data_IF_021225401199
#
_entry.id   IF_021225401199
#
_cell.length_a   1.000
_cell.length_b   1.000
_cell.length_c   1.000
_cell.angle_alpha   90.00
_cell.angle_beta   90.00
_cell.angle_gamma   90.00
#
_symmetry.space_group_name_H-M   'P 1'
#
loop_
_entity.id
_entity.type
_entity.pdbx_description
1 polymer ?
#
# COMPACT_ATOMS: atom_id res chain seq x y z
N UNK A 1 3.84 -25.36 -23.31
CA UNK A 1 3.96 -24.44 -21.83
C UNK A 1 2.69 -23.76 -21.74
N UNK A 2 2.01 -24.14 -20.90
CA UNK A 2 0.54 -23.93 -20.70
C UNK A 2 1.00 -22.07 -20.19
N UNK A 3 0.16 -20.97 -20.74
CA UNK A 3 -0.02 -20.10 -20.18
C UNK A 3 -0.79 -19.81 -18.66
N UNK A 4 -0.38 -19.15 -17.51
CA UNK A 4 -1.09 -19.29 -16.47
C UNK A 4 -2.50 -18.58 -16.64
N UNK A 5 -2.90 -17.87 -17.20
CA UNK A 5 -4.11 -16.97 -17.70
C UNK A 5 -4.76 -18.70 -18.65
N UNK A 6 -4.45 -19.12 -19.19
CA UNK A 6 -5.45 -20.04 -19.92
C UNK A 6 -5.91 -21.13 -18.76
N UNK A 7 -4.58 -21.93 -18.03
CA UNK A 7 -5.22 -22.24 -17.12
C UNK A 7 -6.58 -22.23 -15.84
N UNK A 8 -6.20 -20.69 -15.31
CA UNK A 8 -6.87 -19.83 -14.65
C UNK A 8 -8.50 -19.77 -15.57
N UNK A 9 -8.25 -19.74 -16.62
CA UNK A 9 -9.72 -19.53 -17.53
C UNK A 9 -10.14 -20.92 -17.05
N UNK A 10 -9.60 -21.85 -17.75
CA UNK A 10 -10.00 -23.25 -17.80
C UNK A 10 -10.75 -24.17 -16.38
N UNK A 11 -9.91 -23.70 -15.44
CA UNK A 11 -10.80 -23.98 -13.97
C UNK A 11 -11.59 -23.17 -13.88
N UNK A 12 -11.78 -21.62 -14.11
CA UNK A 12 -13.00 -20.93 -13.91
C UNK A 12 -14.52 -21.86 -14.81
N UNK A 13 -14.23 -22.30 -16.14
CA UNK A 13 -14.59 -22.51 -16.62
C UNK A 13 -15.92 -23.74 -16.32
N UNK A 14 -15.36 -24.70 -15.55
CA UNK A 14 -15.28 -25.58 -14.80
C UNK A 14 -15.74 -25.63 -13.43
N UNK A 15 -15.86 -24.30 -13.28
CA UNK A 15 -16.02 -24.45 -11.57
C UNK A 15 -17.60 -23.85 -11.42
N UNK A 16 -18.39 -24.34 -10.05
CA UNK A 16 -19.76 -24.04 -9.91
C UNK A 16 -19.69 -22.65 -9.59
N UNK A 17 -18.98 -22.39 -8.60
CA UNK A 17 -19.06 -20.81 -8.25
C UNK A 17 -17.41 -20.73 -8.23
N UNK A 18 -17.11 -19.21 -8.32
CA UNK A 18 -15.78 -18.42 -8.70
C UNK A 18 -15.93 -17.15 -7.11
N UNK A 19 -14.53 -17.69 -6.51
CA UNK A 19 -14.47 -17.00 -5.38
C UNK A 19 -13.03 -15.77 -6.03
N UNK A 20 -12.69 -15.07 -6.48
CA UNK A 20 -11.53 -14.46 -7.21
C UNK A 20 -11.48 -13.12 -6.13
N UNK A 21 -10.15 -13.39 -5.54
CA UNK A 21 -9.52 -11.89 -5.14
C UNK A 21 -7.79 -11.21 -5.94
N UNK A 22 -8.23 -10.34 -6.65
CA UNK A 22 -6.91 -9.79 -7.25
C UNK A 22 -7.09 -8.70 -7.96
N UNK A 23 -6.17 -8.53 -8.97
CA UNK A 23 -6.25 -7.00 -9.56
C UNK A 23 -7.53 -7.22 -10.82
N UNK A 24 -7.61 -6.05 -11.35
CA UNK A 24 -8.63 -5.49 -11.88
C UNK A 24 -8.72 -6.92 -13.57
N UNK A 25 -8.14 -7.16 -13.46
CA UNK A 25 -7.72 -8.42 -14.77
C UNK A 25 -8.24 -9.74 -14.32
N UNK A 26 -8.23 -10.21 -13.32
CA UNK A 26 -8.76 -11.25 -12.73
C UNK A 26 -10.24 -11.09 -12.21
N UNK A 27 -10.63 -9.82 -11.89
CA UNK A 27 -12.05 -9.63 -11.49
C UNK A 27 -13.07 -9.61 -12.72
N UNK A 28 -12.25 -9.11 -13.78
CA UNK A 28 -12.88 -9.23 -14.95
C UNK A 28 -13.08 -10.76 -15.76
N UNK A 29 -11.88 -11.08 -15.43
CA UNK A 29 -12.07 -12.87 -16.25
C UNK A 29 -12.80 -13.51 -14.96
N UNK A 30 -13.08 -13.68 -13.45
CA UNK A 30 -14.18 -14.23 -12.93
C UNK A 30 -15.47 -13.63 -13.55
N UNK A 31 -15.73 -12.44 -13.59
CA UNK A 31 -17.09 -12.25 -13.80
C UNK A 31 -17.36 -12.19 -15.38
N UNK A 32 -16.43 -12.42 -16.58
CA UNK A 32 -16.31 -12.74 -17.60
C UNK A 32 -16.76 -14.46 -17.83
N UNK A 33 -16.72 -15.15 -17.09
CA UNK A 33 -16.27 -17.00 -17.60
C UNK A 33 -17.88 -17.90 -17.31
N UNK A 34 -18.62 -16.42 -17.11
CA UNK A 34 -20.15 -17.15 -17.78
C UNK A 34 -20.91 -18.09 -16.35
N UNK A 35 -19.83 -18.28 -15.15
CA UNK A 35 -20.38 -18.67 -13.99
C UNK A 35 -20.41 -17.46 -12.57
N UNK A 36 -21.37 -18.53 -12.05
CA UNK A 36 -21.65 -17.09 -10.55
C UNK A 36 -19.83 -16.85 -10.13
N UNK A 37 -19.97 -15.77 -9.78
CA UNK A 37 -18.88 -15.48 -9.30
C UNK A 37 -18.73 -14.08 -8.57
N UNK A 38 -17.62 -13.88 -7.23
CA UNK A 38 -17.42 -12.95 -6.47
C UNK A 38 -16.31 -12.70 -6.49
N UNK A 39 -16.15 -11.66 -7.36
CA UNK A 39 -14.96 -11.12 -7.53
C UNK A 39 -14.28 -9.87 -6.41
N UNK A 40 -13.42 -9.18 -5.98
CA UNK A 40 -12.52 -8.91 -5.06
C UNK A 40 -11.43 -8.11 -5.86
N UNK A 41 -11.39 -6.90 -5.53
CA UNK A 41 -10.39 -6.17 -6.39
C UNK A 41 -9.18 -6.02 -5.33
N UNK A 42 -8.97 -4.58 -6.03
CA UNK A 42 -7.64 -3.97 -4.99
C UNK A 42 -8.32 -3.39 -3.56
N UNK A 43 -7.55 -3.45 -2.70
CA UNK A 43 -8.09 -3.30 -0.99
C UNK A 43 -7.34 -1.85 -1.18
N UNK A 44 -7.64 -1.08 0.09
CA UNK A 44 -7.17 0.30 0.27
C UNK A 44 -7.73 0.59 1.88
N UNK A 45 -6.60 0.22 2.88
CA UNK A 45 -6.95 -0.49 4.28
C UNK A 45 -6.44 0.68 4.54
N UNK A 46 -6.86 2.23 5.44
CA UNK A 46 -6.53 3.24 6.38
C UNK A 46 -6.69 2.98 7.81
N UNK A 47 -6.19 3.66 8.04
CA UNK A 47 -5.71 3.61 9.68
C UNK A 47 -5.68 4.64 10.45
N UNK A 48 -6.63 5.06 11.66
CA UNK A 48 -6.98 6.23 11.91
C UNK A 48 -6.27 5.93 13.65
N UNK A 49 -5.21 7.25 13.82
CA UNK A 49 -4.40 7.21 15.38
C UNK A 49 -5.28 8.93 15.44
N UNK A 50 -6.16 8.44 16.95
CA UNK A 50 -7.22 9.57 17.38
C UNK A 50 -6.04 10.12 18.50
N UNK A 51 -6.51 10.82 19.16
CA UNK A 51 -5.71 11.58 20.70
C UNK A 51 -6.23 10.63 21.84
N UNK A 52 -7.38 9.74 21.98
CA UNK A 52 -6.97 8.40 22.88
C UNK A 52 -5.87 7.29 22.42
N UNK A 53 -5.84 7.26 21.71
CA UNK A 53 -4.68 5.78 20.87
C UNK A 53 -3.28 6.25 21.64
N UNK A 54 -2.75 4.64 22.25
CA UNK A 54 -1.68 4.40 22.73
C UNK A 54 -0.61 4.05 21.51
N UNK A 55 -0.03 5.62 21.16
CA UNK A 55 0.91 6.11 19.99
C UNK A 55 1.62 5.01 19.80
N UNK A 56 2.45 4.71 21.01
CA UNK A 56 3.70 3.59 20.75
C UNK A 56 3.16 2.41 20.22
N UNK A 57 2.39 1.55 20.93
CA UNK A 57 1.08 0.57 20.42
C UNK A 57 0.66 0.68 19.18
N UNK A 58 0.31 1.49 18.90
CA UNK A 58 -0.64 1.97 17.07
C UNK A 58 0.68 1.67 16.15
N UNK A 59 1.41 2.59 16.51
CA UNK A 59 2.78 2.90 15.40
C UNK A 59 3.71 1.56 15.28
N UNK A 60 3.61 0.47 16.31
CA UNK A 60 4.50 -0.32 16.47
C UNK A 60 3.69 -1.67 15.32
N UNK A 61 2.15 -1.31 15.49
CA UNK A 61 1.16 -2.49 15.14
C UNK A 61 1.49 -1.83 13.53
N UNK A 62 1.69 -0.60 13.09
CA UNK A 62 1.00 -0.47 12.02
C UNK A 62 2.71 -1.08 11.24
N UNK A 63 3.74 -0.74 11.69
CA UNK A 63 5.23 -0.96 11.14
C UNK A 63 5.32 -2.58 10.85
N UNK A 64 4.77 -3.58 12.38
CA UNK A 64 4.91 -4.72 12.09
C UNK A 64 3.93 -5.53 11.01
N UNK A 65 2.52 -4.83 10.78
CA UNK A 65 1.71 -4.80 9.44
C UNK A 65 2.06 -4.73 8.44
N UNK A 66 2.55 -3.83 8.53
CA UNK A 66 2.97 -3.00 6.68
C UNK A 66 4.65 -3.58 6.01
N UNK A 67 5.22 -3.77 6.91
CA UNK A 67 6.40 -4.89 7.07
C UNK A 67 6.25 -6.33 6.45
N UNK A 68 5.61 -6.66 7.04
CA UNK A 68 4.88 -8.21 6.99
C UNK A 68 5.34 -8.42 5.16
N UNK A 69 5.54 -9.09 5.11
CA UNK A 69 6.18 -9.76 3.54
C UNK A 69 6.78 -8.87 2.64
N UNK A 70 6.98 -7.67 3.21
CA UNK A 70 7.46 -6.32 2.14
C UNK A 70 6.10 -5.18 2.28
N UNK A 71 4.93 -5.88 2.93
CA UNK A 71 3.54 -4.60 2.73
C UNK A 71 2.99 -5.85 1.67
N UNK A 72 3.28 -6.40 1.07
CA UNK A 72 2.62 -7.05 -0.58
C UNK A 72 1.86 -7.86 0.46
N UNK A 73 1.31 -8.27 1.47
CA UNK A 73 -0.48 -8.18 1.94
C UNK A 73 -1.33 -6.83 1.94
N UNK A 74 -2.65 -7.14 1.01
CA UNK A 74 -3.76 -6.31 0.95
C UNK A 74 -4.22 -6.07 1.96
N UNK A 75 -4.26 -6.70 3.24
CA UNK A 75 -4.93 -6.22 4.21
C UNK A 75 -3.75 -5.21 4.99
N UNK A 76 -2.44 -5.36 4.44
CA UNK A 76 -1.57 -4.18 5.16
C UNK A 76 -2.30 -2.57 4.88
N UNK A 77 -1.75 -1.86 5.92
CA UNK A 77 -2.37 -0.08 5.83
C UNK A 77 -1.84 0.40 4.78
N UNK A 78 -2.48 0.86 4.09
CA UNK A 78 -1.96 1.89 2.48
C UNK A 78 -1.99 3.18 3.47
N UNK A 79 -2.54 3.80 3.92
CA UNK A 79 -2.26 5.48 4.63
C UNK A 79 -2.67 4.80 6.56
N UNK A 80 -2.16 6.12 7.14
CA UNK A 80 -2.51 6.61 8.03
C UNK A 80 -2.93 7.73 8.52
N UNK A 81 -4.00 8.02 8.62
CA UNK A 81 -4.83 9.54 9.24
C UNK A 81 -4.55 9.88 10.69
N UNK A 82 -3.76 10.78 11.07
CA UNK A 82 -3.43 10.84 12.44
C UNK A 82 -3.79 12.92 12.80
N UNK A 83 -4.96 12.54 14.03
CA UNK A 83 -5.19 13.47 14.46
C UNK A 83 -4.12 14.73 14.83
N UNK A 84 -4.21 15.99 14.40
CA UNK A 84 -3.37 16.91 14.71
C UNK A 84 -2.58 17.12 16.28
N UNK A 85 -3.67 16.59 17.12
CA UNK A 85 -2.63 16.84 18.29
C UNK A 85 -1.80 15.74 18.98
N UNK A 86 -1.75 14.81 18.17
CA UNK A 86 -0.82 13.73 18.65
C UNK A 86 0.04 13.40 17.33
N UNK A 87 0.17 14.29 16.05
CA UNK A 87 0.78 13.85 14.87
C UNK A 87 1.90 14.34 15.05
N UNK A 88 2.59 15.29 16.13
CA UNK A 88 3.90 15.05 16.46
C UNK A 88 4.76 13.78 17.04
N UNK A 89 4.08 13.38 17.91
CA UNK A 89 4.22 12.26 18.50
C UNK A 89 4.45 11.07 17.65
N UNK A 90 3.14 11.04 16.95
CA UNK A 90 3.38 9.75 16.38
C UNK A 90 4.73 9.38 15.06
N UNK A 91 4.91 10.97 14.18
CA UNK A 91 5.44 11.22 13.51
C UNK A 91 6.94 11.00 13.95
N UNK A 92 7.50 11.47 15.25
CA UNK A 92 8.73 10.77 16.16
C UNK A 92 9.10 9.34 16.43
N UNK A 93 7.89 8.93 16.82
CA UNK A 93 7.74 7.42 17.28
C UNK A 93 8.30 6.91 16.03
N UNK A 94 7.30 6.85 14.77
CA UNK A 94 7.57 6.30 13.50
C UNK A 94 8.93 6.30 12.80
N UNK A 95 9.75 7.60 12.95
CA UNK A 95 11.27 7.74 12.94
C UNK A 95 11.84 7.14 13.84
N UNK A 96 11.56 7.27 14.98
CA UNK A 96 12.15 6.20 16.11
C UNK A 96 12.91 5.06 15.64
N UNK A 97 11.53 4.12 15.16
CA UNK A 97 11.22 3.37 14.86
C UNK A 97 11.93 2.52 13.55
N UNK A 98 12.74 3.48 13.10
CA UNK A 98 13.26 3.12 11.60
C UNK A 98 12.49 3.81 10.29
N UNK A 99 11.66 4.15 10.25
CA UNK A 99 10.72 4.75 9.23
C UNK A 99 11.25 5.98 8.61
N UNK A 100 10.97 6.26 7.21
CA UNK A 100 11.67 7.36 6.53
C UNK A 100 10.67 8.18 6.35
N UNK A 101 10.91 9.47 6.66
CA UNK A 101 10.03 10.55 6.24
C UNK A 101 10.63 11.14 4.72
N UNK A 102 9.69 10.89 3.70
CA UNK A 102 9.99 11.46 2.80
C UNK A 102 10.15 12.90 2.29
N UNK A 103 11.35 13.87 2.21
CA UNK A 103 11.27 15.06 2.02
C UNK A 103 10.24 15.55 0.58
N UNK A 104 9.86 17.42 0.12
CA UNK A 104 8.97 17.40 -0.81
C UNK A 104 9.42 17.00 -1.90
N UNK A 105 10.66 17.19 -2.71
CA UNK A 105 11.26 16.58 -3.78
C UNK A 105 11.54 15.12 -3.98
N UNK A 106 11.88 14.33 -2.75
CA UNK A 106 11.94 12.58 -2.68
C UNK A 106 10.10 11.57 -2.67
N UNK A 107 8.96 12.99 -2.54
CA UNK A 107 7.74 12.73 -2.53
C UNK A 107 7.41 12.10 -4.28
N UNK A 108 7.89 13.21 -4.66
CA UNK A 108 7.76 13.52 -6.31
C UNK A 108 8.67 12.46 -6.99
N UNK A 109 9.86 12.30 -6.48
CA UNK A 109 9.99 10.60 -7.28
C UNK A 109 9.88 9.58 -6.85
N UNK A 110 9.21 9.42 -5.55
CA UNK A 110 8.37 7.96 -5.35
C UNK A 110 7.35 7.91 -5.83
N UNK A 111 6.64 9.11 -5.81
CA UNK A 111 5.39 9.24 -6.42
C UNK A 111 5.62 8.50 -8.04
N UNK A 112 6.16 9.47 -8.86
CA UNK A 112 6.31 8.67 -10.35
C UNK A 112 7.11 6.82 -10.12
N UNK A 113 7.11 6.35 -9.20
CA UNK A 113 8.13 5.15 -9.18
C UNK A 113 6.84 4.45 -8.66
N UNK A 114 5.93 4.75 -8.06
CA UNK A 114 4.96 3.87 -7.02
C UNK A 114 3.87 3.28 -8.03
N UNK A 115 3.69 4.57 -9.06
CA UNK A 115 2.04 4.17 -10.13
C UNK A 115 3.46 4.37 -11.37
N UNK A 116 2.83 4.02 -12.48
CA UNK A 116 3.33 4.14 -13.83
C UNK A 116 2.51 3.95 -15.00
N UNK A 117 2.08 4.83 -15.44
CA UNK A 117 0.90 4.82 -16.55
C UNK A 117 -0.33 4.61 -15.93
N UNK A 118 -0.58 4.97 -14.70
CA UNK A 118 -1.83 5.01 -13.58
C UNK A 118 -1.73 3.39 -13.34
N UNK A 119 -0.88 2.47 -13.50
CA UNK A 119 -0.87 1.54 -13.19
C UNK A 119 0.01 1.00 -11.91
N UNK A 120 -0.34 0.18 -10.70
CA UNK A 120 1.09 -0.20 -10.00
C UNK A 120 1.89 -0.51 -10.31
N UNK A 121 3.23 0.15 -10.14
CA UNK A 121 4.47 -0.50 -10.65
C UNK A 121 5.07 -2.18 -10.50
N UNK A 122 4.77 -2.79 -10.59
CA UNK A 122 5.22 -4.50 -10.70
C UNK A 122 6.85 -4.49 -10.03
N UNK A 123 7.44 -3.67 -10.28
CA UNK A 123 8.82 -3.92 -9.67
C UNK A 123 9.20 -3.43 -8.41
N UNK A 124 8.40 -2.48 -7.71
CA UNK A 124 8.18 -2.39 -6.31
C UNK A 124 7.66 -3.10 -5.46
N UNK A 125 6.75 -4.09 -6.19
CA UNK A 125 5.86 -5.07 -5.49
C UNK A 125 6.56 -5.80 -4.46
N UNK A 126 6.13 -6.44 -3.08
CA UNK A 126 7.24 -7.15 -2.05
C UNK A 126 8.55 -6.89 -1.91
N UNK A 127 9.08 -5.58 -2.51
CA UNK A 127 10.11 -4.57 -2.71
C UNK A 127 10.41 -4.20 -1.19
N UNK A 128 11.90 -4.40 -0.52
CA UNK A 128 12.39 -3.54 0.76
C UNK A 128 12.07 -1.87 0.22
N UNK A 129 11.99 -1.21 1.11
CA UNK A 129 11.46 0.15 1.75
C UNK A 129 13.14 0.81 0.78
N UNK A 130 14.20 0.26 0.97
CA UNK A 130 15.40 0.99 0.48
C UNK A 130 15.41 0.60 -0.49
N UNK A 131 15.45 -0.57 -1.36
CA UNK A 131 15.13 -0.95 -2.80
C UNK A 131 14.28 -0.03 -3.86
N UNK A 132 13.01 0.18 -3.18
CA UNK A 132 12.19 1.25 -4.03
C UNK A 132 12.20 2.60 -3.73
N UNK A 133 13.47 3.01 -2.50
CA UNK A 133 13.96 4.38 -2.54
C UNK A 133 14.94 4.68 -3.92
N UNK A 134 15.87 3.40 -3.52
CA UNK A 134 16.63 3.13 -5.19
C UNK A 134 16.34 3.18 -6.22
N UNK A 135 15.31 2.55 -6.24
CA UNK A 135 14.41 2.94 -8.03
C UNK A 135 13.98 4.39 -7.78
N UNK A 136 13.56 5.09 -7.26
CA UNK A 136 12.93 6.39 -7.25
C UNK A 136 14.15 7.38 -7.29
N UNK A 137 15.37 7.44 -7.16
CA UNK A 137 16.73 7.72 -6.44
C UNK A 137 16.73 8.46 -6.01
N UNK A 138 16.30 7.99 -4.51
CA UNK A 138 16.15 8.81 -3.27
C UNK A 138 17.26 8.26 -2.08
N UNK A 139 18.16 8.29 -1.48
CA UNK A 139 19.11 7.77 -1.07
C UNK A 139 18.45 7.72 0.40
N UNK A 140 18.26 6.77 1.43
CA UNK A 140 17.82 6.44 2.52
C UNK A 140 18.79 5.43 3.49
N UNK A 141 18.53 5.18 4.70
CA UNK A 141 19.43 4.04 4.96
C UNK A 141 19.03 2.32 4.84
N UNK A 142 20.06 1.71 4.87
CA UNK A 142 19.63 0.30 4.34
C UNK A 142 18.67 -0.65 5.31
N UNK A 143 18.33 0.28 6.18
CA UNK A 143 18.22 -1.19 7.73
C UNK A 143 16.26 0.19 7.73
N UNK A 144 15.87 0.85 6.72
CA UNK A 144 14.53 1.93 6.45
C UNK A 144 13.02 0.75 6.07
N UNK A 145 12.64 0.41 7.12
CA UNK A 145 11.67 -0.07 7.14
C UNK A 145 10.53 0.12 6.20
N UNK A 146 10.04 1.56 6.50
CA UNK A 146 8.97 1.86 5.59
C UNK A 146 9.28 3.48 4.98
N UNK A 147 8.94 3.83 3.77
CA UNK A 147 9.05 5.59 2.84
C UNK A 147 7.49 5.94 3.67
N UNK A 148 7.66 6.90 4.15
CA UNK A 148 6.37 7.91 4.73
C UNK A 148 6.39 9.24 3.77
N UNK A 149 5.16 9.04 2.93
CA UNK A 149 4.95 10.58 2.36
C UNK A 149 3.64 11.21 2.98
N UNK A 150 3.67 12.59 3.69
CA UNK A 150 3.10 13.23 3.98
C UNK A 150 2.25 14.18 2.92
N UNK A 151 1.21 13.39 2.56
CA UNK A 151 0.66 13.78 1.66
C UNK A 151 -1.35 14.88 2.08
N UNK A 152 -1.41 15.15 1.41
CA UNK A 152 -2.79 15.84 1.85
C UNK A 152 -4.06 15.17 0.79
N UNK A 153 -4.15 15.21 -0.29
CA UNK A 153 -4.83 14.73 -1.00
C UNK A 153 -4.93 13.31 -0.77
N UNK A 154 -6.35 12.85 -0.73
CA UNK A 154 -7.18 11.53 -1.13
C UNK A 154 -7.60 10.95 -1.78
N UNK A 155 -7.57 12.15 -3.07
CA UNK A 155 -8.03 12.09 -4.49
C UNK A 155 -7.62 10.78 -5.27
N UNK A 156 -8.28 10.04 -5.95
CA UNK A 156 -7.67 8.94 -7.21
C UNK A 156 -6.34 8.93 -8.31
N UNK A 157 -6.14 10.78 -8.30
CA UNK A 157 -4.62 11.36 -8.64
C UNK A 157 -3.63 11.48 -7.96
N UNK A 158 -4.34 11.49 -6.33
CA UNK A 158 -3.26 10.98 -5.35
C UNK A 158 -2.53 10.01 -5.64
N UNK A 159 -0.78 9.74 -6.52
CA UNK A 159 -0.73 8.02 -6.22
C UNK A 159 -0.52 7.28 -5.19
N UNK A 160 -0.04 8.57 -4.02
CA UNK A 160 0.16 7.76 -2.45
C UNK A 160 -1.34 7.28 -1.52
N UNK A 161 -2.54 8.20 -2.14
CA UNK A 161 -3.73 6.88 -2.04
C UNK A 161 -3.91 5.79 -2.18
N UNK A 162 -3.39 5.56 -3.19
CA UNK A 162 -3.45 4.02 -4.26
C UNK A 162 -3.22 2.53 -3.09
N UNK A 163 -3.48 1.70 -3.66
CA UNK A 163 -3.01 0.66 -3.05
C UNK A 163 -1.33 -0.02 -3.55
N UNK A 164 -0.52 0.09 -3.01
CA UNK A 164 0.69 -0.02 -3.13
C UNK A 164 2.05 -1.19 -3.12
N UNK A 165 1.19 -2.05 -2.50
CA UNK A 165 1.11 -3.81 -2.21
C UNK A 165 3.42 -3.49 -1.81
N UNK A 166 3.82 -3.00 -1.02
CA UNK A 166 4.80 -2.65 -0.90
C UNK A 166 5.22 -1.75 0.68
N UNK A 167 6.15 -1.56 1.31
CA UNK A 167 5.98 -0.73 2.34
C UNK A 167 6.29 0.80 2.02
N UNK A 168 5.61 1.16 1.42
CA UNK A 168 5.40 2.88 1.15
C UNK A 168 4.08 2.93 2.01
N UNK A 169 4.03 4.18 2.73
CA UNK A 169 2.85 4.47 3.34
C UNK A 169 2.44 5.94 3.09
N UNK A 170 0.76 6.30 2.94
CA UNK A 170 0.57 7.55 2.61
C UNK A 170 0.40 8.36 4.42
N UNK A 171 0.68 9.58 4.96
CA UNK A 171 0.02 9.69 6.23
C UNK A 171 -0.59 11.14 5.94
N UNK A 172 -1.33 11.41 6.87
CA UNK A 172 -2.66 12.66 6.77
C UNK A 172 -2.87 13.01 7.89
N UNK A 173 -2.83 14.69 7.90
CA UNK A 173 -2.66 15.15 9.22
C UNK A 173 -4.72 15.87 9.19
N UNK A 174 -5.31 15.47 10.16
CA UNK A 174 -6.44 15.96 10.03
C UNK A 174 -6.58 16.54 11.58
N UNK A 175 -7.74 17.63 11.28
CA UNK A 175 -7.78 18.11 12.67
C UNK A 175 -9.27 17.61 13.68
N UNK A 176 -10.15 17.50 12.76
CA UNK A 176 -11.37 16.47 13.34
C UNK A 176 -11.82 15.22 12.64
N UNK A 177 -11.87 14.44 13.57
CA UNK A 177 -12.45 13.26 13.14
C UNK A 177 -14.44 13.23 12.79
#
# INVERSE_FOLDING_TARGET
MYHTSELTNEVMKNADIILATGGPGMVKAAYSSGKPALGVGAGNTPVIIDDTADVKLAVNSIIHSKTFDNGMICASEQSVTVLEKVYKEVKEEFAYRGCYFLKKDEIEKVRKTIIINGALNAKIVGQSAHTIAALAGVDVPEDTKILIGEVESVDISEEFAHEKLSPVLAMYKERHL
#
